data_IF_716125136631
#
_entry.id   IF_716125136631
#
_cell.length_a   1.000
_cell.length_b   1.000
_cell.length_c   1.000
_cell.angle_alpha   90.00
_cell.angle_beta   90.00
_cell.angle_gamma   90.00
#
_symmetry.space_group_name_H-M   'P 1'
#
loop_
_entity.id
_entity.type
_entity.pdbx_description
1 polymer ?
2 non-polymer ?
3 non-polymer ?
4 water ?
#
# COMPACT_ATOMS: atom_id res chain seq x y z
N UNK A 1 -12.45 13.30 11.50
CA UNK A 1 -12.95 13.80 10.20
C UNK A 1 -11.83 14.31 9.29
N UNK A 2 -10.66 14.66 9.87
CA UNK A 2 -9.48 15.19 9.14
C UNK A 2 -8.93 14.05 8.29
N UNK A 3 -8.22 14.41 7.24
CA UNK A 3 -7.76 13.44 6.23
C UNK A 3 -7.01 12.29 6.92
N UNK A 4 -7.32 11.05 6.53
CA UNK A 4 -6.51 9.87 6.97
C UNK A 4 -5.38 9.66 5.95
N UNK A 5 -4.14 9.88 6.40
CA UNK A 5 -2.93 9.74 5.54
C UNK A 5 -2.02 8.62 6.03
N UNK A 6 -2.46 7.83 7.01
CA UNK A 6 -1.60 6.72 7.52
C UNK A 6 -2.50 5.53 7.84
N UNK A 7 -3.35 5.15 6.88
CA UNK A 7 -4.42 4.14 7.08
C UNK A 7 -3.76 2.77 6.97
N UNK A 8 -3.83 1.98 8.03
CA UNK A 8 -3.17 0.66 8.12
C UNK A 8 -3.91 -0.34 7.22
N UNK A 9 -3.19 -1.03 6.34
CA UNK A 9 -3.74 -2.06 5.45
C UNK A 9 -2.83 -3.28 5.53
N UNK A 10 -3.39 -4.42 5.14
CA UNK A 10 -2.68 -5.70 5.01
C UNK A 10 -2.68 -6.05 3.53
N UNK A 11 -1.56 -6.56 3.05
CA UNK A 11 -1.48 -7.09 1.67
C UNK A 11 -2.19 -8.45 1.62
N UNK A 12 -3.18 -8.58 0.75
CA UNK A 12 -3.98 -9.80 0.55
C UNK A 12 -3.36 -10.64 -0.56
N UNK A 13 -2.86 -10.00 -1.63
CA UNK A 13 -2.31 -10.66 -2.83
C UNK A 13 -0.93 -10.07 -3.07
N UNK A 14 0.09 -10.89 -3.23
CA UNK A 14 1.46 -10.40 -3.52
C UNK A 14 1.46 -9.70 -4.88
N UNK A 15 2.35 -8.73 -5.03
CA UNK A 15 2.43 -7.93 -6.27
C UNK A 15 3.90 -7.68 -6.54
N UNK A 16 4.40 -8.08 -7.73
CA UNK A 16 5.76 -7.77 -8.11
C UNK A 16 5.84 -6.44 -8.84
N UNK A 17 6.80 -5.58 -8.48
CA UNK A 17 6.84 -4.24 -9.06
C UNK A 17 7.35 -4.29 -10.51
N UNK A 18 6.79 -3.44 -11.36
CA UNK A 18 7.18 -3.34 -12.79
C UNK A 18 8.27 -2.29 -13.00
N UNK A 19 8.45 -1.41 -12.02
CA UNK A 19 9.47 -0.32 -11.99
C UNK A 19 9.72 0.12 -10.55
N UNK A 20 10.70 1.01 -10.34
CA UNK A 20 11.15 1.45 -9.00
C UNK A 20 10.08 2.35 -8.36
N UNK A 21 9.11 2.85 -9.14
CA UNK A 21 7.99 3.70 -8.67
C UNK A 21 7.02 2.83 -7.86
N UNK A 22 7.01 1.53 -8.15
CA UNK A 22 6.05 0.57 -7.56
C UNK A 22 6.68 -0.14 -6.36
N UNK A 23 5.81 -0.48 -5.42
CA UNK A 23 6.18 -1.23 -4.22
C UNK A 23 5.98 -2.72 -4.50
N UNK A 24 6.98 -3.53 -4.19
CA UNK A 24 6.77 -4.99 -4.05
C UNK A 24 5.88 -5.22 -2.83
N UNK A 25 4.75 -5.90 -3.04
CA UNK A 25 3.87 -6.34 -1.95
C UNK A 25 4.06 -7.83 -1.72
N UNK A 26 4.23 -8.19 -0.46
CA UNK A 26 4.17 -9.61 -0.04
C UNK A 26 2.92 -9.86 0.81
N UNK A 27 2.21 -10.96 0.56
CA UNK A 27 1.01 -11.37 1.33
C UNK A 27 1.33 -11.24 2.82
N UNK A 28 0.49 -10.51 3.54
CA UNK A 28 0.63 -10.34 5.00
C UNK A 28 1.34 -9.06 5.38
N UNK A 29 2.05 -8.42 4.45
CA UNK A 29 2.78 -7.17 4.76
C UNK A 29 1.78 -6.15 5.31
N UNK A 30 2.24 -5.36 6.27
CA UNK A 30 1.49 -4.16 6.75
C UNK A 30 1.95 -2.96 5.92
N UNK A 31 0.98 -2.24 5.34
CA UNK A 31 1.29 -1.05 4.51
C UNK A 31 0.41 0.10 5.01
N UNK A 32 1.02 1.26 5.18
CA UNK A 32 0.28 2.48 5.59
C UNK A 32 -0.03 3.28 4.33
N UNK A 33 -1.31 3.48 4.04
CA UNK A 33 -1.78 4.13 2.79
C UNK A 33 -1.89 5.63 3.07
N UNK A 34 -1.19 6.40 2.26
CA UNK A 34 -1.19 7.88 2.35
C UNK A 34 -2.19 8.49 1.38
N UNK A 35 -2.39 7.85 0.24
CA UNK A 35 -3.25 8.41 -0.83
C UNK A 35 -3.88 7.28 -1.63
N UNK A 36 -5.17 7.37 -1.92
CA UNK A 36 -5.89 6.50 -2.88
C UNK A 36 -6.17 7.33 -4.13
N UNK A 37 -5.51 7.02 -5.24
CA UNK A 37 -5.62 7.75 -6.53
C UNK A 37 -6.90 7.37 -7.29
N UNK A 38 -7.37 8.28 -8.15
CA UNK A 38 -8.58 8.07 -9.01
C UNK A 38 -8.35 6.83 -9.89
N UNK A 39 -7.11 6.56 -10.29
CA UNK A 39 -6.76 5.40 -11.15
C UNK A 39 -6.66 4.11 -10.33
N UNK A 40 -6.98 4.13 -9.03
CA UNK A 40 -7.12 2.92 -8.19
C UNK A 40 -5.80 2.44 -7.61
N UNK A 41 -4.71 3.09 -7.97
CA UNK A 41 -3.39 2.87 -7.33
C UNK A 41 -3.32 3.64 -6.02
N UNK A 42 -2.64 3.05 -5.06
CA UNK A 42 -2.42 3.65 -3.75
C UNK A 42 -0.95 3.99 -3.61
N UNK A 43 -0.71 5.02 -2.81
CA UNK A 43 0.63 5.41 -2.33
C UNK A 43 0.69 5.06 -0.86
N UNK A 44 1.71 4.33 -0.47
CA UNK A 44 1.87 3.92 0.93
C UNK A 44 3.27 3.51 1.26
N UNK A 45 3.50 3.22 2.53
CA UNK A 45 4.82 2.89 3.09
C UNK A 45 4.72 1.54 3.79
N UNK A 46 5.59 0.61 3.42
CA UNK A 46 5.66 -0.71 4.06
C UNK A 46 6.38 -0.60 5.40
N UNK A 47 5.79 -1.22 6.41
CA UNK A 47 6.46 -1.30 7.72
C UNK A 47 7.71 -2.19 7.68
N UNK A 48 7.69 -3.27 6.89
CA UNK A 48 8.77 -4.28 6.90
C UNK A 48 10.09 -3.62 6.47
N UNK A 49 10.08 -2.85 5.38
CA UNK A 49 11.31 -2.31 4.74
C UNK A 49 11.34 -0.78 4.71
N UNK A 50 10.26 -0.10 5.11
CA UNK A 50 10.26 1.37 5.20
C UNK A 50 10.15 2.03 3.85
N UNK A 51 9.88 1.28 2.79
CA UNK A 51 9.80 1.84 1.43
C UNK A 51 8.43 2.49 1.18
N UNK A 52 8.44 3.65 0.51
CA UNK A 52 7.22 4.35 0.06
C UNK A 52 7.11 4.22 -1.46
N UNK A 53 5.92 3.90 -1.95
CA UNK A 53 5.63 3.82 -3.39
C UNK A 53 4.22 3.44 -3.73
N UNK A 54 3.98 3.15 -5.01
CA UNK A 54 2.65 2.97 -5.60
C UNK A 54 2.38 1.48 -5.73
N UNK A 55 1.14 1.09 -5.54
CA UNK A 55 0.74 -0.32 -5.70
C UNK A 55 -0.73 -0.35 -6.03
N UNK A 56 -1.18 -1.46 -6.63
CA UNK A 56 -2.58 -1.59 -6.97
C UNK A 56 -3.44 -1.77 -5.71
N UNK A 57 -4.44 -0.89 -5.56
CA UNK A 57 -5.25 -0.80 -4.34
C UNK A 57 -6.01 -2.07 -4.07
N UNK A 58 -6.42 -2.84 -5.09
CA UNK A 58 -7.33 -4.00 -4.88
C UNK A 58 -6.56 -5.13 -4.20
N UNK A 59 -5.24 -5.01 -4.10
CA UNK A 59 -4.35 -6.06 -3.54
C UNK A 59 -4.24 -5.94 -2.02
N UNK A 60 -4.85 -4.91 -1.43
CA UNK A 60 -4.75 -4.67 0.04
C UNK A 60 -6.16 -4.52 0.61
N UNK A 61 -6.23 -4.64 1.93
CA UNK A 61 -7.48 -4.56 2.72
C UNK A 61 -7.21 -3.71 3.94
N UNK A 62 -8.18 -2.92 4.36
CA UNK A 62 -8.09 -2.22 5.66
C UNK A 62 -7.80 -3.24 6.77
N UNK A 63 -7.01 -2.85 7.75
CA UNK A 63 -7.09 -3.48 9.09
C UNK A 63 -7.99 -2.58 9.94
X LIG B 1 -3.78 8.51 10.04
X LIG B 1 -4.22 7.79 8.90
X LIG B 1 -4.43 9.83 10.14
X LIG B 1 -4.00 10.73 9.13
X LIG C 1 1.72 3.15 -11.77
X LIG C 1 1.72 4.57 -11.99
X LIG C 1 0.49 2.46 -12.31
X LIG C 1 0.43 2.64 -13.67
X LIG C 1 -0.20 1.51 -14.40
X LIG C 1 -1.32 1.94 -15.32
X LIG C 1 -0.92 2.98 -16.25
#
# INVERSE_FOLDING_TARGET
GRRVVCERHRVVVSYPPQSEAELELKEGDIVFVHKKREDGWFKGTLQRNGKTGLFPGSFVENI
EDO C1 O1 C2 O2
PEG C1 O1 C2 O2 C3 C4 O4
#
